data_IF_216035587745
#
_entry.id   IF_216035587745
#
_cell.length_a   1.000
_cell.length_b   1.000
_cell.length_c   1.000
_cell.angle_alpha   90.00
_cell.angle_beta   90.00
_cell.angle_gamma   90.00
#
_symmetry.space_group_name_H-M   'P 1'
#
loop_
_entity.id
_entity.type
_entity.pdbx_description
1 polymer ?
#
# COMPACT_ATOMS: atom_id res chain seq x y z
N UNK A 1 20.37 43.42 -7.13
CA UNK A 1 19.67 43.47 -5.83
C UNK A 1 18.51 42.62 -5.56
N UNK A 2 18.54 41.02 -5.92
CA UNK A 2 17.44 40.12 -5.84
C UNK A 2 17.44 39.10 -5.28
N UNK A 3 18.78 38.63 -5.00
CA UNK A 3 18.50 36.75 -4.75
C UNK A 3 17.97 36.42 -3.12
N UNK A 4 17.71 36.73 -2.25
CA UNK A 4 17.89 37.04 -1.34
C UNK A 4 16.27 36.88 -0.86
N UNK A 5 15.65 38.50 -1.05
CA UNK A 5 14.54 38.21 -1.02
C UNK A 5 13.57 37.44 -1.48
N UNK A 6 13.81 36.97 -2.30
CA UNK A 6 13.13 35.87 -2.93
C UNK A 6 12.87 33.93 -2.31
N UNK A 7 14.84 33.97 -1.87
CA UNK A 7 14.50 32.84 -0.80
C UNK A 7 14.05 33.00 0.31
N UNK A 8 14.13 34.26 1.07
CA UNK A 8 13.42 34.72 2.03
C UNK A 8 11.83 34.53 2.08
N UNK A 9 11.16 34.42 0.83
CA UNK A 9 9.81 34.13 0.65
C UNK A 9 9.84 32.88 0.68
N UNK A 10 10.03 31.90 0.09
CA UNK A 10 10.38 30.20 -0.28
C UNK A 10 10.46 30.24 1.08
N UNK A 11 11.43 30.26 2.10
CA UNK A 11 11.50 29.65 3.01
C UNK A 11 10.43 30.03 4.05
N UNK A 12 9.82 31.00 4.35
CA UNK A 12 9.02 31.34 4.92
C UNK A 12 7.33 30.45 4.35
N UNK A 13 7.18 30.61 3.31
CA UNK A 13 6.53 29.63 2.30
C UNK A 13 6.18 28.44 3.23
N UNK A 14 7.79 27.46 3.09
CA UNK A 14 8.14 26.17 3.30
C UNK A 14 8.03 25.71 5.30
N UNK A 15 8.38 26.92 5.79
CA UNK A 15 8.58 26.91 7.31
C UNK A 15 7.24 26.43 7.98
N UNK A 16 7.41 25.98 9.23
CA UNK A 16 6.06 25.11 9.94
C UNK A 16 5.91 25.80 10.71
N UNK A 17 6.29 26.83 11.21
CA UNK A 17 6.08 27.76 12.29
C UNK A 17 6.05 29.03 11.53
N UNK A 18 5.67 29.20 10.24
CA UNK A 18 5.29 30.07 9.71
C UNK A 18 3.90 30.70 10.33
N UNK A 19 3.98 32.33 10.83
CA UNK A 19 2.08 32.30 11.04
C UNK A 19 1.39 32.42 9.96
N UNK A 20 -0.16 31.70 10.77
CA UNK A 20 -0.96 31.89 9.17
C UNK A 20 -1.75 33.00 8.23
N UNK A 21 -1.47 34.43 9.03
CA UNK A 21 -1.40 35.90 8.49
C UNK A 21 -0.41 35.86 6.96
N UNK A 22 1.11 35.25 7.27
CA UNK A 22 2.16 35.46 6.58
C UNK A 22 1.85 34.12 5.46
N UNK A 23 1.30 33.10 5.76
CA UNK A 23 0.49 32.05 4.87
C UNK A 23 -0.39 32.32 4.00
N UNK A 24 -1.24 33.08 4.15
CA UNK A 24 -2.31 33.92 3.95
C UNK A 24 -2.09 35.06 2.67
N UNK A 25 -1.35 36.01 3.32
CA UNK A 25 -0.61 36.92 2.75
C UNK A 25 0.49 35.82 1.23
N UNK A 26 0.94 35.09 1.23
CA UNK A 26 2.04 34.28 0.44
C UNK A 26 1.09 33.62 -0.19
N UNK A 27 -0.31 33.31 -0.27
CA UNK A 27 -1.10 32.60 -0.74
C UNK A 27 -1.98 33.14 -2.25
N UNK A 28 -1.23 34.58 -1.89
CA UNK A 28 -1.81 35.84 -3.27
C UNK A 28 -1.00 36.12 -4.02
N UNK A 29 0.24 34.84 -4.09
CA UNK A 29 1.89 35.25 -4.49
C UNK A 29 1.39 35.19 -6.21
N UNK A 30 2.09 35.92 -6.73
CA UNK A 30 1.62 36.05 -8.52
C UNK A 30 2.93 34.85 -9.11
N UNK A 31 3.51 33.88 -8.21
CA UNK A 31 4.49 32.92 -8.15
C UNK A 31 3.61 31.65 -8.06
N UNK A 32 3.52 31.09 -9.02
CA UNK A 32 2.85 29.61 -8.53
C UNK A 32 3.83 28.76 -7.71
N UNK A 33 4.84 28.62 -7.22
CA UNK A 33 6.31 28.17 -6.53
C UNK A 33 5.92 28.88 -5.08
N UNK A 34 5.48 29.94 -4.95
CA UNK A 34 5.34 29.98 -3.49
C UNK A 34 3.99 29.47 -3.09
N UNK A 35 2.76 29.72 -4.03
CA UNK A 35 1.85 29.33 -3.78
C UNK A 35 1.83 27.73 -3.72
N UNK A 36 2.50 26.93 -4.44
CA UNK A 36 3.01 25.69 -3.91
C UNK A 36 3.25 25.15 -2.78
N UNK A 37 4.16 26.11 -2.59
CA UNK A 37 4.90 25.74 -1.10
C UNK A 37 4.11 25.50 0.37
N UNK A 38 3.22 27.05 0.12
CA UNK A 38 1.89 27.10 1.19
C UNK A 38 0.98 26.47 1.19
N UNK A 39 0.51 25.92 -0.20
CA UNK A 39 -0.14 24.84 -0.43
C UNK A 39 0.15 23.74 0.34
N UNK A 40 1.56 23.08 0.47
CA UNK A 40 1.98 22.03 0.91
C UNK A 40 2.29 21.86 2.80
N UNK A 41 2.19 22.91 3.44
CA UNK A 41 2.50 23.69 4.80
C UNK A 41 1.49 23.16 5.35
N UNK A 42 1.91 22.08 6.45
CA UNK A 42 0.92 21.68 7.34
C UNK A 42 0.68 22.73 8.20
N UNK A 43 0.94 24.00 8.43
CA UNK A 43 -0.12 25.01 9.23
C UNK A 43 -0.54 26.17 8.23
N UNK A 44 -0.93 25.62 7.20
CA UNK A 44 -1.63 26.38 6.50
C UNK A 44 -3.48 26.02 6.39
N UNK A 45 -3.67 27.61 7.19
CA UNK A 45 -5.17 27.61 7.40
C UNK A 45 -6.24 26.57 6.43
N UNK A 46 -7.32 26.25 7.08
CA UNK A 46 -8.55 25.65 6.46
C UNK A 46 -9.01 26.62 5.26
N UNK A 47 -9.15 27.53 5.46
CA UNK A 47 -9.51 28.51 4.32
C UNK A 47 -8.20 28.83 3.70
N UNK A 48 -7.80 28.81 4.15
CA UNK A 48 -6.83 29.00 2.49
C UNK A 48 -6.42 27.79 2.01
N UNK A 49 -6.55 26.49 2.26
CA UNK A 49 -6.30 25.59 1.85
C UNK A 49 -7.57 25.18 0.29
N UNK A 50 -8.87 25.81 1.09
CA UNK A 50 -9.84 25.53 0.76
C UNK A 50 -9.85 26.97 -0.43
N UNK A 51 -9.24 27.80 -0.64
CA UNK A 51 -8.99 28.61 -1.57
C UNK A 51 -7.91 28.16 -3.42
N UNK A 52 -6.94 27.78 -2.24
CA UNK A 52 -6.10 26.95 -3.08
C UNK A 52 -6.14 25.86 -3.99
N UNK A 53 -7.47 24.77 -3.34
CA UNK A 53 -7.97 24.19 -4.09
C UNK A 53 -8.54 24.36 -5.35
N UNK A 54 -8.50 25.47 -5.49
CA UNK A 54 -9.47 26.16 -6.97
C UNK A 54 -8.48 27.27 -7.43
N UNK A 55 -7.16 27.14 -7.28
CA UNK A 55 -6.67 27.44 -7.89
C UNK A 55 -5.94 27.11 -9.41
N UNK A 56 -5.66 28.23 -10.31
CA UNK A 56 -5.58 27.95 -12.27
C UNK A 56 -4.78 27.18 -12.13
N UNK A 57 -3.43 26.88 -11.40
CA UNK A 57 -2.35 26.00 -11.47
C UNK A 57 -2.46 24.73 -10.80
N UNK A 58 -2.48 23.48 -11.40
CA UNK A 58 -3.06 22.68 -11.08
C UNK A 58 -1.84 21.67 -10.10
N UNK A 59 -0.64 22.14 -10.07
CA UNK A 59 0.27 21.91 -9.22
C UNK A 59 0.20 22.83 -7.71
N UNK A 60 -0.41 23.63 -7.90
CA UNK A 60 -0.94 24.19 -6.63
C UNK A 60 -2.18 23.04 -5.87
N UNK A 61 -3.27 22.97 -6.75
CA UNK A 61 -4.15 21.70 -6.47
C UNK A 61 -3.82 20.50 -6.35
N UNK A 62 -2.85 20.02 -6.94
CA UNK A 62 -2.15 18.52 -6.41
C UNK A 62 -1.54 18.62 -4.94
N UNK A 63 -0.58 20.07 -4.77
CA UNK A 63 0.04 20.26 -3.72
C UNK A 63 -1.21 19.91 -2.19
N UNK A 64 -2.53 21.09 -2.57
CA UNK A 64 -3.32 20.75 -1.31
C UNK A 64 -3.88 19.22 -1.47
N UNK A 65 -4.10 18.88 -2.51
CA UNK A 65 -4.67 17.32 -2.56
C UNK A 65 -3.38 16.12 -1.67
N UNK A 66 -1.98 16.59 -1.44
CA UNK A 66 -1.08 15.66 -0.98
C UNK A 66 -1.21 16.37 0.76
N UNK A 67 -1.82 17.49 0.92
CA UNK A 67 -1.61 18.15 2.10
C UNK A 67 -2.15 17.18 3.53
N UNK A 68 -1.23 16.86 4.59
CA UNK A 68 -2.19 15.95 5.51
C UNK A 68 -3.14 16.85 6.18
N UNK A 69 -3.13 18.21 6.24
CA UNK A 69 -4.29 18.50 6.82
C UNK A 69 -5.42 19.74 6.28
N UNK A 70 -5.26 18.84 5.04
CA UNK A 70 -6.42 19.20 3.75
C UNK A 70 -7.75 18.56 4.60
N UNK A 71 -8.85 19.85 4.67
CA UNK A 71 -9.83 19.49 4.49
C UNK A 71 -10.74 17.97 3.85
N UNK A 72 -11.56 17.15 4.37
CA UNK A 72 -12.09 16.40 3.38
C UNK A 72 -13.02 16.93 2.40
N UNK A 73 -13.75 17.48 2.59
CA UNK A 73 -14.37 18.04 1.78
C UNK A 73 -13.92 18.81 0.58
N UNK A 74 -12.22 19.57 0.90
CA UNK A 74 -11.60 19.66 -0.05
C UNK A 74 -11.13 18.86 -0.58
N UNK A 75 -10.59 17.53 -0.37
CA UNK A 75 -10.36 16.17 -0.50
C UNK A 75 -10.63 15.65 -2.01
N UNK A 76 -12.20 15.68 -1.17
CA UNK A 76 -13.32 15.12 -2.15
C UNK A 76 -13.49 16.39 -3.57
N UNK A 77 -13.49 17.15 -3.28
CA UNK A 77 -13.88 17.96 -4.47
C UNK A 77 -12.63 17.83 -5.24
N UNK A 78 -11.40 18.08 -5.06
CA UNK A 78 -9.81 17.59 -5.87
C UNK A 78 -9.97 15.87 -6.33
N UNK A 79 -11.01 14.89 -6.04
CA UNK A 79 -11.14 13.58 -6.15
C UNK A 79 -11.86 13.73 -7.79
N UNK A 80 -12.68 14.75 -7.76
CA UNK A 80 -13.63 14.98 -8.97
C UNK A 80 -12.99 15.55 -9.75
N UNK A 81 -11.43 16.22 -9.90
CA UNK A 81 -10.83 16.58 -10.50
C UNK A 81 -10.76 16.05 -12.27
N UNK A 82 -10.90 16.31 -13.41
CA UNK A 82 -10.58 16.23 -14.83
C UNK A 82 -9.28 15.82 -14.82
N UNK A 83 -8.48 16.31 -14.40
CA UNK A 83 -6.51 16.62 -14.14
C UNK A 83 -6.65 14.93 -13.64
N UNK A 84 -6.06 13.48 -14.23
CA UNK A 84 -5.56 12.63 -13.51
C UNK A 84 -4.56 13.19 -12.34
N UNK A 85 -3.50 13.86 -12.73
CA UNK A 85 -2.49 14.57 -11.94
C UNK A 85 -3.10 14.75 -9.98
N UNK A 86 -4.03 15.84 -10.64
CA UNK A 86 -4.99 15.78 -9.16
C UNK A 86 -5.92 15.05 -8.90
N UNK A 87 -5.82 13.96 -9.17
CA UNK A 87 -7.31 12.69 -8.40
C UNK A 87 -5.62 11.81 -7.95
N UNK A 88 -4.44 11.81 -8.24
CA UNK A 88 -3.01 10.79 -8.25
C UNK A 88 -2.78 11.13 -6.83
N UNK A 89 -2.60 12.61 -6.81
CA UNK A 89 -2.39 13.58 -5.35
C UNK A 89 -3.00 13.18 -4.17
N UNK A 90 -4.70 13.46 -5.05
CA UNK A 90 -5.66 12.96 -3.74
C UNK A 90 -5.30 11.25 -3.12
N UNK A 91 -5.11 10.39 -4.24
CA UNK A 91 -4.80 8.84 -3.83
C UNK A 91 -3.43 8.71 -3.51
N UNK A 92 -2.52 9.69 -3.51
CA UNK A 92 -1.19 10.05 -2.64
C UNK A 92 -1.26 10.16 -1.01
N UNK A 93 -2.40 11.03 -1.18
CA UNK A 93 -3.03 11.56 0.66
C UNK A 93 -2.76 10.50 1.64
N UNK A 94 -1.74 10.62 2.96
CA UNK A 94 -1.19 9.93 3.88
C UNK A 94 -2.78 9.51 4.76
N UNK A 95 -3.84 10.70 4.42
CA UNK A 95 -4.80 10.89 4.93
C UNK A 95 -6.07 10.40 4.89
N UNK A 96 -5.68 9.62 2.88
CA UNK A 96 -6.99 9.76 2.38
C UNK A 96 -7.75 7.92 2.73
N UNK A 97 -8.75 8.09 3.46
CA UNK A 97 -9.61 6.92 4.11
C UNK A 97 -9.94 5.78 2.96
N UNK A 98 -10.51 4.61 3.12
CA UNK A 98 -10.22 3.76 2.74
C UNK A 98 -11.74 3.85 1.68
N UNK A 99 -12.79 4.50 1.99
CA UNK A 99 -13.79 4.70 0.98
C UNK A 99 -13.32 5.38 -0.11
N UNK A 100 -12.84 7.26 -0.23
CA UNK A 100 -11.88 7.43 -1.23
C UNK A 100 -10.87 6.60 -2.07
N UNK A 101 -9.91 5.86 -1.56
CA UNK A 101 -9.49 5.05 -1.79
C UNK A 101 -9.91 3.73 -2.62
N UNK A 102 -11.16 3.19 -2.24
CA UNK A 102 -11.84 2.50 -2.53
C UNK A 102 -12.39 2.78 -4.13
N UNK A 103 -13.29 4.41 -4.14
CA UNK A 103 -13.59 4.71 -5.44
C UNK A 103 -12.35 5.11 -6.18
N UNK A 104 -11.05 5.57 -6.00
CA UNK A 104 -10.11 5.94 -6.92
C UNK A 104 -9.59 4.51 -7.50
N UNK A 105 -9.76 3.51 -7.02
CA UNK A 105 -9.23 2.28 -7.74
C UNK A 105 -9.89 2.05 -8.68
N UNK A 106 -11.03 2.57 -8.98
CA UNK A 106 -11.96 1.76 -10.13
C UNK A 106 -11.58 3.41 -10.97
N UNK A 107 -10.70 4.46 -10.74
CA UNK A 107 -10.58 5.59 -11.78
C UNK A 107 -9.76 4.69 -13.05
N UNK A 108 -10.21 5.81 -13.86
CA UNK A 108 -10.37 5.16 -15.72
C UNK A 108 -8.39 5.12 -15.85
N UNK A 109 -7.32 6.20 -15.15
CA UNK A 109 -6.48 6.42 -14.83
C UNK A 109 -5.36 5.78 -14.87
N UNK A 110 -4.07 4.78 -15.12
CA UNK A 110 -3.34 4.02 -14.35
C UNK A 110 -2.49 4.80 -13.25
N UNK A 111 -2.15 6.01 -13.25
CA UNK A 111 -1.28 6.69 -12.55
C UNK A 111 -1.87 6.74 -11.38
N UNK A 112 -4.00 7.33 -11.19
CA UNK A 112 -4.57 7.35 -9.78
C UNK A 112 -4.32 5.79 -9.74
N UNK A 113 -4.90 4.66 -10.06
CA UNK A 113 -4.96 3.81 -9.62
C UNK A 113 -3.46 3.08 -9.09
N UNK A 114 -2.44 3.76 -9.33
CA UNK A 114 -0.63 3.25 -9.23
C UNK A 114 -0.45 4.46 -8.21
N UNK A 115 -1.03 5.19 -7.48
CA UNK A 115 -0.92 6.09 -6.45
C UNK A 115 -1.69 5.32 -5.17
N UNK A 116 -3.12 4.69 -5.54
CA UNK A 116 -3.73 3.94 -5.07
C UNK A 116 -2.85 2.60 -4.28
N UNK A 117 -2.39 2.38 -5.05
CA UNK A 117 -1.28 0.93 -5.05
C UNK A 117 -0.27 1.24 -3.90
N UNK A 118 0.30 2.47 -4.30
CA UNK A 118 1.44 2.84 -3.36
C UNK A 118 1.11 3.57 -1.73
N UNK A 119 -0.27 3.59 -1.97
CA UNK A 119 -0.50 4.56 -0.78
C UNK A 119 -0.38 3.52 0.32
N UNK A 120 0.86 3.51 1.49
CA UNK A 120 0.48 2.89 3.02
C UNK A 120 -0.81 2.66 3.46
N UNK A 121 -1.50 3.25 3.44
CA UNK A 121 -2.59 3.55 3.84
C UNK A 121 -3.98 2.71 3.44
N UNK A 122 -3.57 2.11 2.21
CA UNK A 122 -4.48 1.06 1.30
C UNK A 122 -4.69 -0.08 1.49
N UNK A 123 -6.07 -0.43 2.41
CA UNK A 123 -6.31 -1.72 2.50
C UNK A 123 -6.09 -2.63 1.24
N UNK A 124 -5.95 -4.48 1.82
CA UNK A 124 -5.95 -4.96 1.08
C UNK A 124 -6.64 -5.54 0.02
N UNK A 125 -7.67 -5.29 0.53
CA UNK A 125 -8.77 -5.62 -0.37
C UNK A 125 -8.92 -4.55 -1.38
N UNK A 126 -8.81 -3.31 -1.16
CA UNK A 126 -8.59 -2.38 -2.25
C UNK A 126 -7.24 -3.02 -3.39
N UNK A 127 -6.44 -2.93 -2.53
CA UNK A 127 -4.84 -3.52 -3.36
C UNK A 127 -5.63 -4.48 -4.39
N UNK A 128 -6.06 -5.50 -4.03
CA UNK A 128 -6.69 -6.75 -4.90
C UNK A 128 -7.79 -6.12 -6.00
N UNK A 129 -8.52 -5.24 -5.79
CA UNK A 129 -9.44 -4.44 -6.62
C UNK A 129 -8.53 -3.83 -7.79
N UNK A 130 -7.52 -2.91 -7.24
CA UNK A 130 -6.68 -2.52 -8.39
C UNK A 130 -6.03 -3.04 -9.47
N UNK A 131 -5.41 -4.23 -9.03
CA UNK A 131 -4.84 -5.57 -9.62
C UNK A 131 -5.78 -5.93 -10.56
N UNK A 132 -7.40 -6.32 -10.13
CA UNK A 132 -7.90 -6.90 -10.93
C UNK A 132 -8.05 -6.38 -12.64
N UNK A 133 -8.21 -4.84 -12.72
CA UNK A 133 -7.53 -4.35 -13.84
C UNK A 133 -6.45 -4.25 -14.73
N UNK A 134 -5.41 -4.54 -13.64
CA UNK A 134 -4.51 -5.00 -14.22
C UNK A 134 -3.85 -6.30 -15.24
N UNK A 135 -5.27 -7.01 -15.21
CA UNK A 135 -4.68 -8.66 -15.46
C UNK A 135 -6.04 -8.29 -17.74
N UNK A 136 -6.07 -7.15 -17.23
CA UNK A 136 -7.02 -6.65 -18.88
C UNK A 136 -5.42 -6.30 -19.78
N UNK A 137 -4.66 -7.43 -19.99
CA UNK A 137 -4.09 -7.43 -21.47
C UNK A 137 -3.02 -6.47 -21.31
N UNK A 138 -2.66 -4.90 -21.23
CA UNK A 138 -2.04 -3.56 -22.02
C UNK A 138 -2.09 -2.94 -20.44
N UNK A 139 -2.19 -2.90 -19.41
CA UNK A 139 -2.64 -1.87 -18.31
C UNK A 139 -1.19 -2.14 -17.47
N UNK A 140 -0.39 -1.54 -17.60
CA UNK A 140 0.90 -1.23 -16.77
C UNK A 140 1.66 -1.36 -15.97
N UNK A 141 3.15 -1.94 -16.19
CA UNK A 141 3.91 -1.96 -15.13
C UNK A 141 3.35 -1.30 -13.58
N UNK A 142 3.48 -0.40 -13.67
CA UNK A 142 3.77 0.70 -12.85
C UNK A 142 2.18 0.22 -11.81
N UNK A 143 1.19 -0.28 -11.60
CA UNK A 143 0.18 -0.43 -10.98
C UNK A 143 0.48 -1.48 -10.09
N UNK A 144 0.98 -2.48 -10.98
CA UNK A 144 1.21 -4.35 -9.97
C UNK A 144 2.98 -3.69 -9.26
N UNK A 145 3.84 -2.98 -9.51
CA UNK A 145 4.91 -3.01 -9.47
C UNK A 145 4.62 -1.84 -7.82
N UNK A 146 3.91 -0.93 -7.66
CA UNK A 146 2.96 -0.31 -6.74
C UNK A 146 2.49 -1.08 -5.59
N UNK A 147 1.74 -1.91 -6.02
CA UNK A 147 0.78 -2.74 -5.62
C UNK A 147 1.92 -3.93 -4.88
N UNK A 148 2.68 -4.14 -5.51
CA UNK A 148 4.23 -5.35 -5.13
C UNK A 148 5.18 -4.63 -3.74
N UNK A 149 5.30 -3.22 -4.18
CA UNK A 149 6.00 -2.38 -3.08
C UNK A 149 5.22 -2.18 -1.73
N UNK A 150 4.25 -2.84 -2.05
CA UNK A 150 3.48 -2.25 -0.55
C UNK A 150 3.18 -2.78 0.18
N UNK A 151 3.17 -2.93 1.78
CA UNK A 151 3.33 -3.91 2.77
C UNK A 151 2.05 -4.64 2.92
N UNK A 152 1.17 -3.71 2.93
CA UNK A 152 -0.27 -3.92 3.14
C UNK A 152 -0.68 -5.55 2.02
N UNK A 153 0.19 -5.52 0.65
CA UNK A 153 -0.74 -6.55 -0.08
C UNK A 153 -0.35 -8.08 0.30
N UNK A 154 -1.47 -8.48 0.54
CA UNK A 154 -2.12 -10.03 0.50
C UNK A 154 -0.46 -10.76 0.14
N UNK A 155 -0.12 -11.45 1.11
CA UNK A 155 0.97 -12.44 0.81
C UNK A 155 0.67 -13.40 -0.61
N UNK A 156 -0.28 -13.97 -0.53
CA UNK A 156 -0.85 -14.91 -2.08
C UNK A 156 -1.04 -14.00 -3.31
N UNK A 157 -1.36 -13.13 -3.02
CA UNK A 157 -0.92 -12.19 -4.21
C UNK A 157 0.54 -11.88 -4.70
N UNK A 158 1.28 -11.32 -3.38
CA UNK A 158 2.98 -10.91 -3.57
C UNK A 158 3.74 -12.53 -4.34
N UNK A 159 2.92 -13.56 -3.50
CA UNK A 159 3.52 -15.21 -4.22
C UNK A 159 3.37 -15.59 -6.06
N UNK A 160 1.82 -15.08 -5.99
CA UNK A 160 1.33 -14.51 -7.07
C UNK A 160 2.07 -14.18 -7.98
N UNK A 161 2.53 -13.05 -7.28
CA UNK A 161 3.50 -11.61 -8.36
C UNK A 161 4.38 -12.34 -8.32
N UNK A 162 5.39 -12.91 -7.61
CA UNK A 162 6.61 -13.30 -7.69
C UNK A 162 6.88 -14.55 -8.52
N UNK A 163 6.24 -15.51 -8.55
CA UNK A 163 5.86 -17.06 -8.91
C UNK A 163 5.71 -17.27 -9.98
N UNK A 164 4.19 -16.76 -10.01
CA UNK A 164 3.12 -17.41 -11.08
C UNK A 164 2.67 -16.53 -12.14
N UNK A 165 3.27 -17.81 -13.53
CA UNK A 165 2.90 -16.94 -15.11
C UNK A 165 4.51 -16.37 -15.51
N UNK A 166 4.36 -15.81 -16.85
CA UNK A 166 5.27 -14.52 -17.17
C UNK A 166 4.96 -13.50 -17.06
N UNK A 167 5.40 -12.97 -15.98
CA UNK A 167 5.85 -11.47 -15.39
C UNK A 167 6.80 -10.94 -16.14
N UNK A 168 6.75 -9.57 -16.41
CA UNK A 168 8.06 -8.94 -16.07
C UNK A 168 8.89 -8.88 -14.89
N UNK A 169 10.20 -8.90 -15.29
CA UNK A 169 11.28 -9.55 -14.35
C UNK A 169 10.95 -8.06 -13.27
N UNK A 170 10.63 -6.53 -13.34
CA UNK A 170 10.76 -5.70 -12.82
C UNK A 170 9.81 -5.93 -11.55
N UNK A 171 8.30 -6.55 -11.76
CA UNK A 171 7.52 -6.79 -10.98
C UNK A 171 7.85 -7.63 -10.12
N UNK A 172 8.34 -8.86 -10.90
CA UNK A 172 9.27 -10.46 -9.93
C UNK A 172 10.32 -9.47 -8.80
N UNK A 173 11.06 -8.43 -8.60
CA UNK A 173 11.84 -8.18 -7.99
C UNK A 173 10.85 -7.40 -6.96
N UNK A 174 10.23 -6.36 -7.60
CA UNK A 174 9.41 -5.66 -6.35
C UNK A 174 8.73 -6.78 -5.52
N UNK A 175 7.92 -7.68 -5.99
CA UNK A 175 7.50 -8.40 -4.93
C UNK A 175 8.26 -9.37 -4.22
N UNK A 176 9.31 -9.80 -4.46
CA UNK A 176 10.35 -10.12 -3.43
C UNK A 176 11.00 -9.76 -2.40
N UNK A 177 11.70 -8.37 -3.24
CA UNK A 177 11.79 -6.95 -2.10
C UNK A 177 10.93 -6.77 -1.13
N UNK A 178 9.61 -7.22 -1.23
CA UNK A 178 8.57 -6.51 -0.55
C UNK A 178 8.47 -8.14 0.91
N UNK A 179 8.48 -9.24 0.02
CA UNK A 179 8.47 -10.95 0.38
C UNK A 179 9.82 -10.66 1.49
N UNK A 180 10.65 -10.39 1.03
CA UNK A 180 12.05 -10.24 1.68
C UNK A 180 12.11 -9.60 3.36
N UNK A 181 11.07 -8.85 3.16
CA UNK A 181 10.72 -7.97 4.19
C UNK A 181 9.77 -8.53 5.29
N UNK A 182 9.33 -9.45 5.12
CA UNK A 182 7.86 -10.40 5.76
C UNK A 182 8.45 -10.68 6.98
N UNK A 183 7.65 -10.70 8.08
CA UNK A 183 8.50 -11.26 8.83
C UNK A 183 7.52 -12.59 9.42
N UNK A 184 8.64 -13.58 10.43
CA UNK A 184 8.30 -15.13 10.67
C UNK A 184 7.10 -15.31 11.16
N UNK A 185 6.27 -13.71 11.87
CA UNK A 185 4.87 -14.02 12.51
C UNK A 185 4.16 -14.08 11.33
N UNK A 186 4.11 -13.09 10.15
CA UNK A 186 3.53 -12.72 9.06
C UNK A 186 3.31 -13.93 8.25
N UNK A 187 4.37 -14.61 8.25
CA UNK A 187 4.29 -16.02 7.49
C UNK A 187 3.46 -16.97 8.05
N UNK A 188 4.06 -17.23 9.51
CA UNK A 188 2.93 -18.20 10.25
C UNK A 188 1.29 -17.97 10.11
N UNK A 189 1.02 -16.91 10.01
CA UNK A 189 -0.58 -16.11 10.02
C UNK A 189 -0.84 -16.98 8.48
N UNK A 190 -0.31 -16.78 8.01
CA UNK A 190 -0.43 -17.00 6.68
C UNK A 190 -0.47 -18.68 6.30
N UNK A 191 -0.03 -19.29 7.21
CA UNK A 191 -0.17 -20.46 7.16
C UNK A 191 -1.30 -21.20 8.21
N UNK A 192 -1.53 -20.30 9.09
CA UNK A 192 -2.78 -20.44 9.70
C UNK A 192 -4.09 -19.97 9.22
N UNK A 193 -4.08 -19.05 8.24
CA UNK A 193 -5.22 -18.82 7.62
C UNK A 193 -5.77 -19.42 6.56
N UNK A 194 -4.09 -21.05 6.34
CA UNK A 194 -4.44 -22.05 4.99
C UNK A 194 -4.00 -21.15 3.55
N UNK A 195 -3.73 -19.82 3.73
CA UNK A 195 -3.16 -19.10 2.29
C UNK A 195 -2.15 -19.57 1.76
N UNK A 196 -1.19 -20.20 2.79
CA UNK A 196 0.41 -20.38 2.09
C UNK A 196 0.62 -21.93 2.97
N UNK A 197 1.29 -22.61 2.04
CA UNK A 197 2.32 -23.43 2.82
C UNK A 197 3.13 -24.32 1.79
N UNK A 198 3.95 -25.10 1.84
CA UNK A 198 5.49 -25.80 1.40
C UNK A 198 5.04 -26.17 -0.24
N UNK A 199 3.86 -27.52 0.08
CA UNK A 199 3.27 -27.76 -1.13
C UNK A 199 2.55 -27.05 -2.36
N UNK A 200 2.15 -25.64 -1.95
CA UNK A 200 1.08 -25.37 -2.76
C UNK A 200 1.95 -24.81 -4.37
N UNK A 201 0.85 -25.85 -5.65
CA UNK A 201 1.69 -25.64 -6.79
C UNK A 201 1.44 -23.85 -7.29
N UNK A 202 2.54 -23.87 -7.95
CA UNK A 202 2.89 -22.06 -7.75
C UNK A 202 2.33 -22.46 -9.95
N UNK A 203 3.27 -23.48 -10.56
CA UNK A 203 3.05 -23.37 -11.85
C UNK A 203 3.02 -25.15 -12.02
N UNK A 204 2.14 -25.29 -13.23
CA UNK A 204 2.05 -26.57 -14.04
C UNK A 204 3.21 -27.25 -14.90
N UNK A 205 4.78 -26.75 -14.50
CA UNK A 205 5.51 -27.11 -15.11
C UNK A 205 5.67 -28.66 -14.74
N UNK A 206 6.54 -29.38 -15.45
CA UNK A 206 7.03 -30.59 -14.85
C UNK A 206 8.71 -30.86 -14.49
N UNK A 207 8.68 -31.09 -13.89
CA UNK A 207 7.80 -31.20 -12.30
C UNK A 207 7.08 -30.06 -11.65
N UNK A 208 6.29 -30.20 -11.04
CA UNK A 208 5.27 -29.20 -10.87
C UNK A 208 6.07 -28.63 -9.45
N UNK A 209 6.33 -26.99 -10.18
CA UNK A 209 7.30 -26.12 -8.65
C UNK A 209 6.01 -26.09 -7.83
N UNK A 210 6.47 -26.42 -6.80
CA UNK A 210 6.12 -25.47 -5.53
C UNK A 210 6.28 -24.37 -4.74
N UNK A 211 5.76 -24.31 -3.90
CA UNK A 211 6.06 -22.81 -2.94
C UNK A 211 7.41 -23.23 -2.68
N UNK A 212 7.52 -24.30 -1.81
CA UNK A 212 9.04 -24.70 -1.19
C UNK A 212 10.27 -24.45 -2.26
N UNK A 213 10.10 -25.40 -3.45
CA UNK A 213 11.00 -24.79 -4.23
C UNK A 213 11.30 -23.35 -5.09
N UNK A 214 10.42 -22.54 -5.16
CA UNK A 214 10.54 -21.23 -5.80
C UNK A 214 11.22 -20.76 -4.52
N UNK A 215 10.54 -20.93 -3.25
CA UNK A 215 11.85 -19.62 -2.17
C UNK A 215 12.71 -20.45 -1.96
N UNK A 216 13.36 -22.05 -2.24
CA UNK A 216 14.77 -22.09 -1.97
C UNK A 216 15.02 -21.51 -3.22
N UNK A 217 15.25 -21.30 -4.26
CA UNK A 217 15.95 -20.53 -5.43
C UNK A 217 15.48 -19.48 -5.63
N UNK A 218 15.13 -18.72 -4.75
CA UNK A 218 14.85 -17.29 -4.33
C UNK A 218 16.07 -16.93 -3.45
N UNK A 219 16.56 -17.82 -3.04
CA UNK A 219 17.69 -17.37 -1.27
C UNK A 219 16.39 -17.19 -0.30
N UNK A 220 14.93 -17.68 -0.27
CA UNK A 220 14.37 -17.40 0.80
C UNK A 220 14.19 -18.66 1.87
N UNK A 221 15.20 -18.93 2.28
CA UNK A 221 15.61 -20.17 3.28
C UNK A 221 15.18 -19.22 4.73
N UNK A 222 14.85 -18.15 5.07
CA UNK A 222 14.24 -17.76 6.05
C UNK A 222 13.12 -18.18 6.15
N UNK A 223 12.51 -17.46 5.42
CA UNK A 223 10.74 -17.89 4.62
C UNK A 223 10.19 -19.42 5.31
N UNK A 224 11.28 -20.10 3.97
CA UNK A 224 11.05 -21.68 4.00
C UNK A 224 10.78 -22.93 5.68
N UNK A 225 11.90 -22.24 6.43
CA UNK A 225 11.73 -22.25 7.64
C UNK A 225 10.76 -21.65 8.64
N UNK A 226 10.08 -20.75 8.44
CA UNK A 226 8.78 -20.50 8.70
C UNK A 226 7.59 -21.12 8.37
N UNK A 227 7.49 -20.90 7.51
CA UNK A 227 6.12 -21.75 7.07
C UNK A 227 6.46 -23.08 7.73
N UNK A 228 7.67 -23.96 7.02
CA UNK A 228 7.70 -25.44 7.96
C UNK A 228 7.22 -25.40 9.33
N UNK A 229 8.04 -24.68 10.12
CA UNK A 229 7.74 -24.35 11.50
C UNK A 229 6.22 -24.39 11.83
N UNK A 230 5.51 -23.39 11.41
CA UNK A 230 4.03 -22.82 11.25
C UNK A 230 3.27 -24.13 11.29
N UNK A 231 3.72 -24.85 10.03
CA UNK A 231 3.10 -26.05 9.51
C UNK A 231 2.89 -27.31 10.63
N UNK A 232 4.35 -27.84 11.04
CA UNK A 232 4.49 -28.41 11.89
C UNK A 232 4.06 -28.30 13.28
N UNK A 233 3.71 -27.18 13.44
CA UNK A 233 2.75 -26.76 14.53
C UNK A 233 1.63 -26.98 14.79
N UNK A 234 0.87 -26.79 13.31
CA UNK A 234 -0.45 -27.04 13.10
C UNK A 234 -0.63 -28.65 13.11
N UNK A 235 0.13 -29.21 13.42
CA UNK A 235 0.13 -30.33 12.71
C UNK A 235 0.02 -31.37 14.46
N UNK A 236 0.66 -31.02 14.91
CA UNK A 236 0.71 -31.50 16.58
C UNK A 236 -0.30 -30.85 17.42
N UNK A 237 -0.64 -29.76 16.57
CA UNK A 237 -2.16 -29.26 17.19
C UNK A 237 -3.55 -30.08 17.45
N UNK A 238 -3.29 -30.08 16.12
CA UNK A 238 -4.56 -30.98 15.42
C UNK A 238 -4.14 -32.68 15.74
N UNK A 239 -3.03 -32.92 15.60
CA UNK A 239 -2.79 -34.59 16.67
C UNK A 239 -2.80 -35.00 18.31
N UNK A 240 -3.29 -33.62 19.06
CA UNK A 240 -3.29 -33.71 20.17
C UNK A 240 -5.09 -33.27 20.86
N UNK A 241 -6.01 -32.87 19.63
CA UNK A 241 -7.41 -32.84 20.11
C UNK A 241 -7.80 -34.09 19.10
N UNK A 242 -6.71 -35.31 18.69
CA UNK A 242 -7.38 -36.62 18.56
C UNK A 242 -7.49 -37.30 19.06
N UNK A 243 -6.55 -37.21 20.42
CA UNK A 243 -6.65 -37.59 21.42
C UNK A 243 -7.45 -38.58 21.92
N UNK A 244 -8.43 -39.67 22.17
CA UNK A 244 -9.58 -40.59 22.62
C UNK A 244 -9.11 -40.05 24.17
N UNK A 245 -9.91 -38.90 25.43
CA UNK A 245 -10.05 -39.19 26.46
C UNK A 245 -10.44 -40.38 27.22
N UNK A 246 -9.17 -41.59 27.22
CA UNK A 246 -9.35 -42.94 27.86
C UNK A 246 -8.86 -43.10 28.66
N UNK A 247 -9.05 -42.41 30.09
CA UNK A 247 -8.03 -43.08 31.55
C UNK A 247 -9.75 -43.39 32.01
N UNK A 248 -10.09 -44.39 32.32
CA UNK A 248 -10.62 -45.62 33.27
C UNK A 248 -11.24 -45.61 34.01
N UNK A 249 -12.52 -45.74 33.60
CA UNK A 249 -13.67 -46.37 35.10
C UNK A 249 -12.89 -47.29 35.46
N UNK A 250 -12.42 -47.61 36.56
CA UNK A 250 -12.23 -48.69 37.28
C UNK A 250 -13.44 -49.26 38.39
N UNK A 251 -13.75 -50.30 37.53
CA UNK A 251 -14.98 -51.13 38.38
C UNK A 251 -14.25 -51.60 39.35
N UNK A 252 -14.84 -51.73 40.53
CA UNK A 252 -15.37 -52.45 41.91
C UNK A 252 -14.77 -53.75 41.85
N UNK A 253 -13.38 -54.06 42.45
CA UNK A 253 -13.75 -55.74 43.66
C UNK A 253 -14.27 -55.61 44.67
N UNK A 254 -15.24 -55.89 44.96
CA UNK A 254 -15.15 -56.95 45.98
C UNK A 254 -14.57 -57.96 46.16
N UNK A 255 -13.85 -58.33 47.35
CA UNK A 255 -14.00 -59.53 48.30
C UNK A 255 -12.76 -59.61 49.19
#
# INVERSE_FOLDING_TARGET
MYPTYCNDLHNAAKSPDTPPNILGDLMASRDPKIRVLVASNISTPLAALNTLARDMDDKVCAAVARNPSAPLDVICYLALSAQPSIRSAVASNPMADEELLTRLADDHHPDVRSAVAANHSTPSKVLEQVLRYADKADLLPTVAIAAAGNSKTPLPTLLTMAFKGERKEVIVLAALATLKRITGQQWADGVRAGEVYLGLILAQEVPPKTLGDALLSSDMTSAYQHIQSAELALRIESNVDQRPLSIGTSTRLRF
#
